data_IF_008065219448
#
_entry.id   IF_008065219448
#
_cell.length_a   1.000
_cell.length_b   1.000
_cell.length_c   1.000
_cell.angle_alpha   90.00
_cell.angle_beta   90.00
_cell.angle_gamma   90.00
#
_symmetry.space_group_name_H-M   'P 1'
#
loop_
_entity.id
_entity.type
_entity.pdbx_description
1 polymer ?
#
# COMPACT_ATOMS: atom_id res chain seq x y z
N UNK A 1 -0.75 -25.78 -4.73
CA UNK A 1 0.70 -25.69 -4.66
C UNK A 1 1.04 -25.16 -3.16
N UNK A 2 0.49 -25.43 -2.08
CA UNK A 2 0.67 -25.30 -0.66
C UNK A 2 1.19 -26.86 -0.39
N UNK A 3 0.23 -28.08 -0.79
CA UNK A 3 0.25 -29.15 0.00
C UNK A 3 1.78 -29.67 0.06
N UNK A 4 2.53 -29.37 -1.26
CA UNK A 4 3.84 -30.54 -1.24
C UNK A 4 4.80 -30.38 -0.07
N UNK A 5 4.83 -29.22 0.20
CA UNK A 5 5.79 -28.96 1.11
C UNK A 5 5.84 -29.31 2.55
N UNK A 6 4.26 -28.80 3.35
CA UNK A 6 3.81 -29.50 4.51
C UNK A 6 3.91 -31.25 4.17
N UNK A 7 3.86 -31.39 3.31
CA UNK A 7 3.46 -33.06 3.22
C UNK A 7 4.60 -34.06 3.19
N UNK A 8 6.15 -33.07 2.66
CA UNK A 8 7.66 -33.46 2.93
C UNK A 8 7.72 -33.04 4.10
N UNK A 9 7.87 -31.83 4.97
CA UNK A 9 8.85 -31.85 6.02
C UNK A 9 7.79 -32.62 7.06
N UNK A 10 5.80 -32.88 7.34
CA UNK A 10 5.32 -33.68 7.76
C UNK A 10 6.36 -35.42 7.93
N UNK A 11 7.22 -35.64 7.40
CA UNK A 11 7.81 -36.94 7.16
C UNK A 11 8.64 -36.88 8.45
N UNK A 12 9.36 -36.13 9.04
CA UNK A 12 10.20 -35.93 10.09
C UNK A 12 9.38 -35.74 11.34
N UNK A 13 10.17 -35.60 12.29
CA UNK A 13 9.32 -35.48 13.92
C UNK A 13 8.24 -36.68 13.98
N UNK A 14 8.69 -37.38 15.66
CA UNK A 14 7.40 -38.21 15.60
C UNK A 14 7.82 -38.97 17.21
N UNK A 15 6.54 -38.58 17.96
CA UNK A 15 6.70 -39.25 19.17
C UNK A 15 7.46 -38.67 20.09
N UNK A 16 7.28 -36.88 20.49
CA UNK A 16 7.93 -36.44 21.27
C UNK A 16 9.41 -35.84 20.63
N UNK A 17 9.79 -36.41 19.33
CA UNK A 17 11.15 -36.04 18.94
C UNK A 17 10.84 -35.06 17.76
N UNK A 18 12.21 -34.09 17.99
CA UNK A 18 11.72 -33.02 16.89
C UNK A 18 12.31 -33.49 15.64
N UNK A 19 12.21 -33.05 14.46
CA UNK A 19 12.48 -33.59 13.02
C UNK A 19 13.40 -31.90 12.72
N UNK A 20 13.97 -32.79 11.72
CA UNK A 20 15.23 -31.90 11.21
C UNK A 20 14.57 -31.72 9.75
N UNK A 21 14.05 -30.67 9.02
CA UNK A 21 13.71 -29.91 7.45
C UNK A 21 14.54 -29.41 7.03
N UNK A 22 15.38 -29.87 5.50
CA UNK A 22 16.41 -28.63 5.45
C UNK A 22 16.07 -28.38 3.77
N UNK A 23 15.98 -26.92 3.49
CA UNK A 23 15.27 -26.85 2.17
C UNK A 23 16.42 -25.94 1.45
N UNK A 24 16.59 -26.12 0.35
CA UNK A 24 17.37 -25.50 -0.66
C UNK A 24 16.77 -24.91 -1.38
N UNK A 25 16.84 -23.29 -1.37
CA UNK A 25 16.80 -22.01 -2.38
C UNK A 25 17.29 -21.67 -3.20
N UNK A 26 17.05 -21.21 -4.30
CA UNK A 26 17.62 -21.08 -5.51
C UNK A 26 16.80 -19.99 -6.62
N UNK A 27 17.59 -18.59 -6.84
CA UNK A 27 17.10 -17.63 -7.63
C UNK A 27 16.00 -18.19 -8.45
N UNK A 28 15.78 -19.00 -9.17
CA UNK A 28 14.98 -19.63 -9.85
C UNK A 28 13.90 -20.07 -9.42
N UNK A 29 13.63 -20.16 -8.00
CA UNK A 29 12.66 -20.48 -7.29
C UNK A 29 10.84 -19.64 -7.36
N UNK A 30 10.34 -19.74 -7.34
CA UNK A 30 8.97 -18.86 -7.93
C UNK A 30 8.79 -18.05 -6.53
N UNK A 31 8.24 -16.67 -6.80
CA UNK A 31 7.93 -16.26 -5.78
C UNK A 31 6.80 -16.43 -4.98
N UNK A 32 5.70 -16.96 -5.79
CA UNK A 32 4.81 -17.46 -4.77
C UNK A 32 4.98 -18.20 -3.81
N UNK A 33 6.02 -19.27 -4.30
CA UNK A 33 6.60 -20.71 -3.34
C UNK A 33 7.13 -19.82 -2.07
N UNK A 34 7.57 -18.75 -2.22
CA UNK A 34 8.73 -18.62 -1.55
C UNK A 34 8.11 -17.84 -0.04
N UNK A 35 7.05 -16.90 -0.58
CA UNK A 35 6.10 -16.11 -0.22
C UNK A 35 5.30 -17.29 0.65
N UNK A 36 4.66 -18.32 0.25
CA UNK A 36 4.02 -19.69 0.80
C UNK A 36 4.81 -20.01 2.09
N UNK A 37 6.03 -20.18 1.44
CA UNK A 37 6.84 -20.93 2.89
C UNK A 37 7.53 -19.81 4.25
N UNK A 38 7.72 -18.57 3.51
CA UNK A 38 7.52 -16.93 4.71
C UNK A 38 6.27 -17.54 6.00
N UNK A 39 5.47 -17.33 5.04
CA UNK A 39 3.60 -17.71 6.00
C UNK A 39 3.84 -18.75 6.85
N UNK A 40 4.27 -19.49 6.04
CA UNK A 40 4.60 -21.28 7.02
C UNK A 40 5.51 -21.12 7.76
N UNK A 41 6.57 -20.68 8.12
CA UNK A 41 7.78 -20.38 9.06
C UNK A 41 6.96 -19.75 9.99
N UNK A 42 6.06 -18.56 9.49
CA UNK A 42 5.47 -17.51 11.10
C UNK A 42 5.04 -18.54 11.63
N UNK A 43 3.86 -19.20 11.01
CA UNK A 43 2.52 -19.52 11.32
C UNK A 43 3.37 -20.88 12.83
N UNK A 44 4.49 -21.56 11.84
CA UNK A 44 4.83 -22.60 12.89
C UNK A 44 6.48 -21.90 13.63
N UNK A 45 6.39 -20.73 14.05
CA UNK A 45 7.18 -19.75 15.10
C UNK A 45 8.43 -20.43 15.31
N UNK A 46 9.01 -20.53 13.68
CA UNK A 46 10.28 -20.85 13.00
C UNK A 46 11.15 -19.71 12.74
N UNK A 47 12.11 -19.20 13.26
CA UNK A 47 13.13 -18.34 12.38
C UNK A 47 13.21 -18.25 11.20
N UNK A 48 12.80 -16.84 10.41
CA UNK A 48 12.50 -16.54 9.80
C UNK A 48 13.89 -15.88 8.97
N UNK A 49 14.61 -16.72 7.75
CA UNK A 49 15.81 -16.14 7.21
C UNK A 49 15.38 -14.92 6.50
N UNK A 50 16.32 -13.85 6.84
CA UNK A 50 16.47 -12.24 6.25
C UNK A 50 15.96 -12.24 5.28
N UNK A 51 16.19 -13.41 4.32
CA UNK A 51 15.84 -13.07 2.64
C UNK A 51 14.43 -12.93 2.06
N UNK A 52 13.83 -13.79 3.36
CA UNK A 52 12.29 -14.25 3.00
C UNK A 52 11.50 -13.05 3.80
N UNK A 53 12.22 -12.56 4.79
CA UNK A 53 11.87 -11.42 5.37
C UNK A 53 11.29 -10.30 4.31
N UNK A 54 12.19 -9.72 3.71
CA UNK A 54 12.15 -9.07 2.33
C UNK A 54 11.16 -8.81 1.10
N UNK A 55 11.23 -10.46 1.07
CA UNK A 55 9.75 -10.62 0.33
C UNK A 55 8.47 -10.41 0.30
N UNK A 56 7.95 -9.11 0.26
CA UNK A 56 6.38 -8.36 0.63
C UNK A 56 5.58 -8.82 -0.72
N UNK A 57 4.43 -9.37 -0.02
CA UNK A 57 3.42 -10.18 -1.02
C UNK A 57 2.42 -8.41 -2.14
N UNK A 58 2.90 -8.43 -3.06
CA UNK A 58 2.09 -7.57 -3.89
C UNK A 58 0.86 -6.52 -2.91
N UNK A 59 0.07 -7.88 -2.38
CA UNK A 59 -0.90 -7.10 -1.12
C UNK A 59 -0.66 -6.31 -0.13
N UNK A 60 0.74 -6.46 0.63
CA UNK A 60 1.37 -5.79 1.74
C UNK A 60 2.28 -4.52 0.93
N UNK A 61 2.58 -4.56 -0.29
CA UNK A 61 2.54 -3.35 -0.63
C UNK A 61 1.61 -2.30 -1.31
N UNK A 62 0.40 -2.97 -1.32
CA UNK A 62 -0.58 -2.23 -1.97
C UNK A 62 -1.21 -1.39 -0.40
N UNK A 63 -0.89 -2.45 0.73
CA UNK A 63 -1.46 -1.68 2.22
C UNK A 63 -0.62 -0.88 2.49
N UNK A 64 1.17 -0.75 2.13
CA UNK A 64 1.70 0.26 2.70
C UNK A 64 2.06 1.01 1.72
N UNK A 65 0.75 1.39 0.67
CA UNK A 65 0.13 2.22 -0.10
C UNK A 65 -0.68 2.95 1.23
N UNK A 66 -1.77 2.53 1.91
CA UNK A 66 -2.10 2.93 2.34
C UNK A 66 -3.05 4.00 3.35
N UNK A 67 -1.48 4.33 3.52
CA UNK A 67 -1.50 5.85 4.53
C UNK A 67 -0.95 6.83 3.34
N UNK A 68 -1.38 7.38 2.20
CA UNK A 68 -1.24 8.69 1.59
C UNK A 68 -2.80 9.24 1.93
N UNK A 69 -2.30 10.09 2.84
CA UNK A 69 -3.94 11.52 3.21
C UNK A 69 -3.92 11.83 2.07
N UNK A 70 -4.88 11.34 0.97
CA UNK A 70 -5.30 12.38 -0.25
C UNK A 70 -5.84 13.91 0.27
N UNK A 71 -5.50 14.70 -0.57
CA UNK A 71 -6.40 16.09 0.29
C UNK A 71 -7.91 15.78 -0.29
N UNK A 72 -8.81 15.96 0.57
CA UNK A 72 -10.37 15.50 0.22
C UNK A 72 -10.58 16.82 -0.80
N UNK A 73 -10.42 18.27 -0.54
CA UNK A 73 -10.79 19.37 -1.22
C UNK A 73 -9.93 19.05 -3.06
N UNK A 74 -8.63 18.76 -3.25
CA UNK A 74 -8.37 18.65 -4.99
C UNK A 74 -7.97 16.89 -5.22
N UNK A 75 -8.31 16.01 -4.57
CA UNK A 75 -7.71 14.88 -4.89
C UNK A 75 -6.98 14.58 -5.51
N UNK A 76 -5.84 15.41 -4.64
CA UNK A 76 -4.17 14.95 -5.05
C UNK A 76 -3.87 14.43 -3.64
N UNK A 77 -2.95 13.44 -4.38
CA UNK A 77 -2.30 12.87 -3.18
C UNK A 77 -0.99 13.42 -3.15
N UNK A 78 -0.32 13.46 -1.44
CA UNK A 78 0.45 13.65 -0.76
C UNK A 78 0.59 14.70 -0.03
N UNK A 79 -0.63 15.08 0.60
CA UNK A 79 -0.86 16.65 0.94
C UNK A 79 -2.11 15.90 1.83
N UNK A 80 -2.53 17.00 2.90
CA UNK A 80 -3.59 16.91 3.66
C UNK A 80 -4.67 18.58 3.26
N UNK A 81 -6.09 18.86 3.35
CA UNK A 81 -6.34 19.44 3.14
C UNK A 81 -6.09 21.01 3.79
N UNK A 82 -4.78 20.85 4.78
CA UNK A 82 -4.72 22.07 5.65
C UNK A 82 -3.09 22.63 4.58
N UNK A 83 -3.10 21.97 3.93
CA UNK A 83 -1.83 22.41 2.85
C UNK A 83 -2.15 22.25 1.50
N UNK A 84 -3.34 22.65 1.23
CA UNK A 84 -4.00 22.07 -0.38
C UNK A 84 -3.65 23.22 -0.96
N UNK A 85 -2.41 23.14 -2.08
CA UNK A 85 -2.10 24.26 -2.65
C UNK A 85 -2.96 25.20 -3.98
N UNK A 86 -4.16 24.08 -4.10
CA UNK A 86 -5.26 24.38 -4.92
C UNK A 86 -6.36 25.19 -3.86
N UNK A 87 -6.31 25.47 -2.85
CA UNK A 87 -7.12 26.17 -1.76
C UNK A 87 -7.12 27.56 -1.81
N UNK A 88 -5.42 27.68 -1.33
CA UNK A 88 -4.64 29.02 -1.31
C UNK A 88 -5.21 29.73 -3.15
N UNK A 89 -5.30 29.45 -4.33
CA UNK A 89 -5.33 30.06 -5.36
C UNK A 89 -7.04 30.22 -5.33
N UNK A 90 -7.87 29.32 -5.06
CA UNK A 90 -9.28 29.97 -5.08
C UNK A 90 -9.91 30.86 -4.04
N UNK A 91 -8.76 31.04 -3.04
CA UNK A 91 -9.61 32.11 -1.92
C UNK A 91 -9.11 34.06 -2.57
N UNK A 92 -8.08 33.43 -3.45
CA UNK A 92 -7.64 34.43 -3.88
C UNK A 92 -8.40 35.07 -5.51
N UNK A 93 -9.05 34.07 -5.87
CA UNK A 93 -10.05 34.41 -7.39
C UNK A 93 -11.67 34.64 -6.57
N UNK A 94 -12.06 34.21 -5.55
CA UNK A 94 -13.31 34.86 -4.84
C UNK A 94 -13.30 36.28 -4.27
N UNK A 95 -12.12 36.51 -4.22
CA UNK A 95 -11.23 38.23 -3.89
C UNK A 95 -11.66 38.56 -5.08
N UNK A 96 -11.00 38.25 -5.88
CA UNK A 96 -10.82 39.44 -7.37
C UNK A 96 -12.53 39.04 -7.98
N UNK A 97 -13.12 38.55 -7.87
CA UNK A 97 -14.78 38.24 -8.95
C UNK A 97 -15.83 39.10 -8.13
N UNK A 98 -15.29 39.94 -6.55
CA UNK A 98 -16.41 40.17 -6.25
C UNK A 98 -15.78 41.56 -6.71
N UNK A 99 -14.96 42.35 -6.80
CA UNK A 99 -14.41 43.42 -7.16
C UNK A 99 -14.84 43.70 -8.66
N UNK A 100 -15.37 42.32 -9.33
CA UNK A 100 -15.72 42.50 -10.94
C UNK A 100 -16.98 43.18 -10.95
N UNK A 101 -17.66 42.45 -10.45
CA UNK A 101 -19.50 42.78 -10.25
C UNK A 101 -20.45 43.87 -10.35
N UNK A 102 -19.98 44.64 -9.41
CA UNK A 102 -19.49 46.19 -8.96
C UNK A 102 -19.95 47.05 -10.16
N UNK A 103 -18.82 46.29 -11.40
CA UNK A 103 -18.58 47.82 -12.35
C UNK A 103 -19.36 47.82 -13.55
N UNK A 104 -20.68 46.26 -13.74
CA UNK A 104 -21.20 46.14 -14.74
C UNK A 104 -23.06 46.58 -14.71
N UNK A 105 -22.93 46.95 -13.58
CA UNK A 105 -24.75 47.16 -12.95
C UNK A 105 -24.72 48.99 -13.17
N UNK A 106 -23.93 49.37 -14.42
CA UNK A 106 -25.28 50.86 -15.04
C UNK A 106 -24.71 51.40 -16.76
N UNK A 107 -26.06 50.76 -16.92
CA UNK A 107 -26.16 51.10 -18.50
C UNK A 107 -26.34 50.38 -19.55
N UNK A 108 -27.43 49.92 -19.94
CA UNK A 108 -28.14 50.47 -20.67
C UNK A 108 -29.37 49.94 -21.24
N UNK A 109 -30.47 50.86 -20.85
CA UNK A 109 -32.06 50.01 -21.74
C UNK A 109 -31.97 50.42 -23.27
N UNK A 110 -32.66 49.80 -23.91
CA UNK A 110 -33.20 50.13 -25.24
C UNK A 110 -33.33 49.15 -26.24
N UNK A 111 -34.37 49.19 -26.86
CA UNK A 111 -34.46 48.01 -27.93
C UNK A 111 -34.87 46.45 -28.16
#
# INVERSE_FOLDING_TARGET
FFLFLVHRIGRTGRCGRQGLATTFINKTCDEAILLDLKHLLIEAKQAVPSFLLRLESDKERLLAIGDEPGCSYCNGLGHRITNCPKLESQSTKTANNMKKNDFLAKGNSDW
#
